data_IF_564318651461
#
_entry.id   IF_564318651461
#
_cell.length_a   1.000
_cell.length_b   1.000
_cell.length_c   1.000
_cell.angle_alpha   90.00
_cell.angle_beta   90.00
_cell.angle_gamma   90.00
#
_symmetry.space_group_name_H-M   'P 1'
#
loop_
_entity.id
_entity.type
_entity.pdbx_description
1 polymer ?
#
# COMPACT_ATOMS: atom_id res chain seq x y z
N UNK A 1 -14.09 -32.09 21.51
CA UNK A 1 -13.58 -31.13 21.73
C UNK A 1 -14.36 -29.70 22.66
N UNK A 2 -13.49 -29.27 23.44
CA UNK A 2 -13.98 -28.11 24.16
C UNK A 2 -14.66 -27.39 23.46
N UNK A 3 -15.85 -26.32 23.70
CA UNK A 3 -16.46 -25.33 23.58
C UNK A 3 -15.71 -24.38 23.06
N UNK A 4 -14.55 -23.99 23.93
CA UNK A 4 -13.46 -22.76 23.68
C UNK A 4 -12.65 -22.80 22.24
N UNK A 5 -12.22 -24.52 22.21
CA UNK A 5 -11.22 -24.34 20.86
C UNK A 5 -12.10 -24.60 19.54
N UNK A 6 -13.11 -24.59 19.32
CA UNK A 6 -14.22 -24.92 18.52
C UNK A 6 -14.47 -23.71 18.01
N UNK A 7 -14.60 -22.72 19.11
CA UNK A 7 -14.72 -21.37 18.44
C UNK A 7 -13.26 -20.45 18.17
N UNK A 8 -12.27 -20.67 18.40
CA UNK A 8 -11.01 -20.23 17.88
C UNK A 8 -10.79 -21.23 16.92
N UNK A 9 -11.40 -22.13 16.10
CA UNK A 9 -10.63 -22.80 14.93
C UNK A 9 -11.55 -22.05 13.94
N UNK A 10 -12.82 -22.02 13.98
CA UNK A 10 -13.49 -21.38 13.23
C UNK A 10 -13.82 -19.54 13.43
N UNK A 11 -13.31 -18.78 14.36
CA UNK A 11 -12.66 -17.50 14.05
C UNK A 11 -11.63 -17.63 13.19
N UNK A 12 -10.47 -18.46 13.74
CA UNK A 12 -9.03 -18.05 12.93
C UNK A 12 -9.23 -18.79 11.00
N UNK A 13 -10.43 -19.53 10.62
CA UNK A 13 -11.04 -19.62 9.58
C UNK A 13 -12.09 -19.51 8.82
N UNK A 14 -12.57 -18.26 9.58
CA UNK A 14 -13.35 -16.90 8.81
C UNK A 14 -12.64 -16.21 8.75
N UNK A 15 -11.55 -15.52 9.43
CA UNK A 15 -11.00 -14.35 9.27
C UNK A 15 -9.73 -14.62 7.73
N UNK A 16 -9.11 -15.55 8.33
CA UNK A 16 -8.06 -16.01 7.01
C UNK A 16 -9.31 -16.50 5.54
N UNK A 17 -10.22 -16.40 5.80
CA UNK A 17 -11.30 -16.72 4.37
C UNK A 17 -11.32 -15.31 3.88
N UNK A 18 -11.72 -15.13 4.63
CA UNK A 18 -12.09 -13.10 3.99
C UNK A 18 -10.75 -12.37 3.53
N UNK A 19 -9.28 -12.65 4.09
CA UNK A 19 -8.49 -11.97 4.37
C UNK A 19 -7.63 -13.03 2.66
N UNK A 20 -8.27 -14.19 2.02
CA UNK A 20 -8.23 -14.96 1.13
C UNK A 20 -8.70 -14.61 -0.39
N UNK A 21 -10.09 -13.84 0.29
CA UNK A 21 -10.74 -13.21 -0.58
C UNK A 21 -10.24 -12.18 -1.47
N UNK A 22 -9.96 -11.10 0.30
CA UNK A 22 -9.63 -10.08 -0.05
C UNK A 22 -8.15 -9.79 -0.97
N UNK A 23 -7.19 -11.00 -0.77
CA UNK A 23 -6.24 -10.99 -1.92
C UNK A 23 -7.00 -11.48 -3.08
N UNK A 24 -7.75 -12.16 -3.29
CA UNK A 24 -8.18 -13.13 -4.64
C UNK A 24 -8.87 -11.08 -5.34
N UNK A 25 -9.23 -10.63 -4.78
CA UNK A 25 -9.90 -9.08 -5.48
C UNK A 25 -8.56 -8.20 -5.91
N UNK A 26 -7.73 -8.13 -4.82
CA UNK A 26 -6.66 -7.42 -5.28
C UNK A 26 -5.95 -8.20 -6.63
N UNK A 27 -5.61 -9.06 -6.46
CA UNK A 27 -5.15 -9.92 -7.69
C UNK A 27 -5.73 -9.47 -9.04
N UNK A 28 -6.64 -9.73 -8.67
CA UNK A 28 -7.43 -9.26 -10.27
C UNK A 28 -7.85 -8.20 -10.70
N UNK A 29 -7.94 -6.59 -9.61
CA UNK A 29 -7.82 -5.46 -9.78
C UNK A 29 -6.05 -5.20 -10.10
N UNK A 30 -4.92 -5.87 -9.73
CA UNK A 30 -3.61 -5.59 -10.67
C UNK A 30 -3.89 -6.08 -11.52
N UNK A 31 -4.53 -7.30 -12.26
CA UNK A 31 -4.50 -7.77 -13.54
C UNK A 31 -5.62 -6.85 -14.42
N UNK A 32 -6.50 -6.51 -13.73
CA UNK A 32 -7.44 -5.36 -14.65
C UNK A 32 -6.84 -4.41 -14.87
N UNK A 33 -5.55 -3.74 -13.94
CA UNK A 33 -5.08 -2.37 -14.20
C UNK A 33 -3.70 -2.53 -15.20
N UNK A 34 -3.76 -3.56 -15.62
CA UNK A 34 -2.37 -4.26 -16.14
C UNK A 34 -1.91 -2.85 -17.27
N UNK A 35 -2.87 -2.29 -18.04
CA UNK A 35 -2.79 -1.37 -19.05
C UNK A 35 -3.04 -0.14 -18.79
N UNK A 36 -3.57 0.20 -17.72
CA UNK A 36 -4.05 1.37 -17.40
C UNK A 36 -3.21 2.16 -16.36
N UNK A 37 -2.41 1.19 -15.21
CA UNK A 37 -1.18 2.28 -14.39
C UNK A 37 0.01 1.63 -14.84
N UNK A 38 1.63 2.18 -14.55
CA UNK A 38 2.47 1.46 -15.03
C UNK A 38 3.24 0.18 -14.37
N UNK A 39 2.81 -0.66 -14.74
CA UNK A 39 3.60 -2.08 -14.67
C UNK A 39 4.31 -2.29 -13.48
N UNK A 40 5.09 -1.77 -12.85
CA UNK A 40 5.82 -1.71 -11.55
C UNK A 40 4.28 -1.73 -10.68
N UNK A 41 3.64 -1.26 -10.93
CA UNK A 41 3.09 -0.79 -9.77
C UNK A 41 1.82 -2.27 -9.96
N UNK A 42 1.21 -2.15 -10.96
CA UNK A 42 0.47 -3.56 -11.45
C UNK A 42 1.17 -4.51 -11.20
N UNK A 43 2.47 -5.18 -10.96
CA UNK A 43 3.52 -6.30 -10.42
C UNK A 43 3.24 -5.93 -9.16
N UNK A 44 3.43 -4.65 -8.40
CA UNK A 44 3.77 -4.96 -6.96
C UNK A 44 2.12 -5.19 -6.42
N UNK A 45 1.33 -4.38 -6.84
CA UNK A 45 -0.53 -5.15 -6.46
C UNK A 45 -0.38 -6.94 -6.28
N UNK A 46 0.19 -7.44 -7.51
CA UNK A 46 -0.23 -8.27 -7.77
C UNK A 46 0.85 -9.34 -6.72
N UNK A 47 1.82 -9.07 -6.61
CA UNK A 47 2.40 -9.85 -5.84
C UNK A 47 2.17 -9.77 -3.91
N UNK A 48 1.93 -8.96 -3.70
CA UNK A 48 0.99 -8.60 -2.59
C UNK A 48 -0.23 -8.90 -2.35
N UNK A 49 -0.88 -9.53 -3.48
CA UNK A 49 -2.25 -10.12 -3.05
C UNK A 49 -1.81 -11.28 -3.23
N UNK A 50 -0.77 -11.68 -4.05
CA UNK A 50 -0.51 -13.61 -4.01
C UNK A 50 -0.02 -13.72 -2.48
N UNK A 51 1.17 -12.72 -1.91
CA UNK A 51 1.08 -13.16 -0.19
C UNK A 51 0.31 -13.29 0.81
N UNK A 52 -0.78 -12.10 0.61
CA UNK A 52 -1.64 -12.12 1.63
C UNK A 52 -2.24 -13.42 1.34
N UNK A 53 -2.95 -13.85 -0.38
CA UNK A 53 -3.08 -15.25 -0.48
C UNK A 53 -2.92 -16.74 0.16
N UNK A 54 -1.38 -16.49 0.05
CA UNK A 54 -0.79 -17.74 0.63
C UNK A 54 -0.80 -17.78 1.91
N UNK A 55 -0.08 -16.98 2.76
CA UNK A 55 -0.42 -16.41 4.24
C UNK A 55 -1.73 -17.13 4.62
N UNK A 56 -3.18 -16.66 4.07
CA UNK A 56 -4.62 -17.02 4.51
C UNK A 56 -4.66 -18.20 3.99
N UNK A 57 -4.32 -19.13 3.48
CA UNK A 57 -4.24 -20.37 2.56
C UNK A 57 -3.68 -21.51 4.03
N UNK A 58 -2.66 -20.89 4.05
CA UNK A 58 -1.68 -21.56 5.29
C UNK A 58 -2.23 -21.80 6.59
N UNK A 59 -3.09 -20.15 7.25
CA UNK A 59 -3.87 -20.05 7.77
C UNK A 59 -5.40 -20.93 7.68
N UNK A 60 -6.37 -20.93 6.79
CA UNK A 60 -7.47 -22.00 6.70
C UNK A 60 -6.72 -23.20 6.46
N UNK A 61 -5.99 -24.04 6.04
CA UNK A 61 -5.73 -25.13 5.43
C UNK A 61 -4.99 -26.03 7.08
N UNK A 62 -4.29 -24.89 8.13
CA UNK A 62 -3.86 -25.40 8.89
C UNK A 62 -4.96 -25.78 10.33
N UNK A 63 -6.10 -24.50 10.23
CA UNK A 63 -7.19 -25.28 11.28
C UNK A 63 -7.65 -26.46 10.27
N UNK A 64 -8.02 -26.18 9.27
CA UNK A 64 -9.25 -26.90 8.74
C UNK A 64 -8.63 -28.33 9.10
N UNK A 65 -7.48 -29.11 8.81
CA UNK A 65 -6.57 -30.59 8.78
C UNK A 65 -6.34 -30.59 10.03
N UNK A 66 -6.19 -29.79 10.96
CA UNK A 66 -6.05 -29.84 12.34
C UNK A 66 -4.07 -30.02 12.49
N UNK A 67 -3.15 -29.63 11.64
CA UNK A 67 -1.89 -29.85 11.20
C UNK A 67 -1.15 -28.96 12.17
N UNK A 68 -0.50 -29.25 12.84
CA UNK A 68 0.31 -28.92 13.90
C UNK A 68 1.52 -27.76 13.14
N UNK A 69 2.04 -28.43 12.31
CA UNK A 69 3.31 -27.92 11.65
C UNK A 69 2.48 -26.98 10.32
N UNK A 70 1.18 -27.03 9.91
CA UNK A 70 1.05 -26.06 8.66
C UNK A 70 0.56 -25.08 9.75
N UNK A 71 0.22 -24.79 11.09
CA UNK A 71 -0.05 -24.16 12.06
C UNK A 71 1.26 -23.27 12.86
N UNK A 72 1.89 -23.74 12.84
CA UNK A 72 3.25 -23.38 12.94
C UNK A 72 4.22 -22.78 11.90
N UNK A 73 3.96 -23.55 10.84
CA UNK A 73 4.77 -22.22 9.30
C UNK A 73 3.43 -21.26 9.68
N UNK A 74 2.37 -20.71 9.95
CA UNK A 74 1.85 -19.73 9.84
C UNK A 74 2.05 -18.86 10.56
N UNK A 75 2.12 -19.35 11.90
CA UNK A 75 2.94 -18.18 12.83
C UNK A 75 3.83 -17.85 12.60
N UNK A 76 4.93 -18.53 12.01
CA UNK A 76 6.31 -17.93 11.56
C UNK A 76 6.04 -17.24 10.63
N UNK A 77 5.10 -17.05 9.81
CA UNK A 77 4.92 -16.09 8.71
C UNK A 77 4.43 -15.16 9.03
N UNK A 78 3.14 -14.89 9.85
CA UNK A 78 2.44 -13.78 10.81
C UNK A 78 3.86 -12.96 11.10
N UNK A 79 4.63 -13.61 12.29
CA UNK A 79 5.92 -13.47 13.51
C UNK A 79 6.72 -12.06 11.88
N UNK A 80 7.27 -12.98 10.96
CA UNK A 80 7.90 -11.96 9.86
C UNK A 80 7.16 -11.00 9.59
N UNK A 81 5.95 -10.82 9.27
CA UNK A 81 5.21 -9.88 8.94
C UNK A 81 4.90 -8.80 10.27
N UNK A 82 4.83 -9.36 11.10
CA UNK A 82 4.76 -8.07 12.27
C UNK A 82 6.05 -7.38 12.50
N UNK A 83 6.90 -8.61 12.53
CA UNK A 83 8.41 -7.37 12.58
C UNK A 83 8.88 -6.15 11.71
N UNK A 84 8.31 -6.89 10.01
CA UNK A 84 8.05 -5.99 8.90
C UNK A 84 7.11 -4.71 9.29
N UNK A 85 6.17 -4.74 9.39
CA UNK A 85 5.30 -4.19 9.72
C UNK A 85 5.71 -3.12 11.05
N UNK A 86 6.20 -3.41 12.81
CA UNK A 86 6.89 -2.99 13.08
C UNK A 86 8.22 -2.02 12.71
N UNK A 87 8.89 -2.36 12.03
CA UNK A 87 10.28 -1.58 11.12
C UNK A 87 9.92 -0.45 10.74
N UNK A 88 8.60 -0.69 9.89
CA UNK A 88 8.06 -0.04 8.81
C UNK A 88 7.74 1.31 9.76
N UNK A 89 6.46 1.11 10.95
CA UNK A 89 6.40 1.85 11.71
C UNK A 89 7.40 2.90 12.39
N UNK A 90 8.56 2.12 12.72
CA UNK A 90 9.38 2.56 14.09
C UNK A 90 10.07 3.45 13.05
N UNK A 91 10.10 3.12 12.49
CA UNK A 91 11.54 3.93 11.15
C UNK A 91 11.45 5.12 10.41
N UNK A 92 10.00 5.20 10.74
CA UNK A 92 9.13 6.36 10.03
C UNK A 92 9.30 6.90 8.90
N UNK A 93 9.43 5.73 8.05
CA UNK A 93 10.32 5.82 6.67
C UNK A 93 9.40 6.86 6.07
N UNK A 94 7.95 7.58 6.53
CA UNK A 94 7.40 8.36 5.58
C UNK A 94 8.16 9.90 5.92
N UNK A 95 8.97 10.23 6.48
CA UNK A 95 9.69 11.31 6.17
C UNK A 95 10.47 11.14 4.86
N UNK A 96 11.30 9.97 4.93
CA UNK A 96 11.97 9.47 3.72
C UNK A 96 10.62 9.07 2.62
N UNK A 97 9.94 8.79 2.50
CA UNK A 97 8.53 9.17 1.88
C UNK A 97 8.45 10.48 1.13
N UNK A 98 8.53 11.35 1.89
CA UNK A 98 7.91 12.69 2.21
C UNK A 98 8.93 13.39 1.09
N UNK A 99 10.45 13.45 1.11
CA UNK A 99 11.59 13.90 0.90
C UNK A 99 11.58 13.58 -0.14
N UNK A 100 10.99 12.08 -0.52
CA UNK A 100 11.66 11.08 -1.75
C UNK A 100 10.47 12.02 -2.45
N UNK A 101 9.89 12.32 -2.01
CA UNK A 101 8.19 12.95 -3.23
C UNK A 101 8.47 14.20 -3.62
N UNK A 102 9.33 15.04 -2.91
CA UNK A 102 9.61 16.43 -3.10
C UNK A 102 11.02 16.31 -3.93
N UNK A 103 11.64 15.47 -3.64
CA UNK A 103 12.84 15.58 -4.56
C UNK A 103 12.46 14.94 -5.90
N UNK A 104 11.58 13.93 -5.95
CA UNK A 104 10.95 13.90 -7.77
C UNK A 104 10.34 15.01 -8.23
N UNK A 105 9.36 15.82 -7.53
CA UNK A 105 8.84 16.96 -8.36
C UNK A 105 10.27 17.91 -8.51
N UNK A 106 11.33 17.95 -7.74
CA UNK A 106 12.43 18.91 -7.96
C UNK A 106 12.54 18.14 -9.69
N UNK A 107 13.37 16.59 -9.59
CA UNK A 107 14.10 15.67 -10.45
C UNK A 107 13.18 15.95 -11.94
N UNK A 108 11.93 15.67 -11.61
CA UNK A 108 10.93 16.16 -13.48
C UNK A 108 11.15 17.73 -13.18
N UNK A 109 10.94 18.18 -12.60
CA UNK A 109 11.26 20.20 -12.73
C UNK A 109 12.59 20.24 -13.67
N UNK A 110 13.67 19.56 -13.16
CA UNK A 110 15.12 19.77 -14.14
C UNK A 110 15.11 18.84 -15.34
N UNK A 111 14.34 18.09 -15.46
CA UNK A 111 13.70 17.62 -16.95
C UNK A 111 13.23 18.06 -17.60
N UNK A 112 11.91 19.08 -16.98
CA UNK A 112 11.17 19.74 -17.63
C UNK A 112 11.51 20.77 -18.86
N UNK A 113 13.05 20.86 -17.97
CA UNK A 113 14.36 22.12 -18.48
C UNK A 113 14.75 21.79 -19.89
N UNK A 114 14.93 20.48 -19.56
CA UNK A 114 15.44 19.61 -21.26
C UNK A 114 14.85 18.96 -22.30
N UNK A 115 13.30 18.53 -21.02
CA UNK A 115 12.73 17.19 -22.20
C UNK A 115 11.36 18.07 -21.80
N UNK A 116 10.37 18.80 -22.23
CA UNK A 116 9.13 19.69 -22.38
C UNK A 116 8.44 18.33 -21.89
N UNK A 117 7.06 18.06 -21.14
CA UNK A 117 6.54 16.85 -21.19
C UNK A 117 6.70 16.33 -19.79
N UNK A 118 7.63 16.18 -19.17
CA UNK A 118 8.54 15.55 -17.90
C UNK A 118 7.58 15.91 -16.59
N UNK A 119 6.97 17.33 -16.61
CA UNK A 119 6.17 17.61 -15.06
C UNK A 119 4.74 17.52 -15.54
N UNK A 120 4.09 16.88 -16.51
CA UNK A 120 2.80 16.79 -17.41
C UNK A 120 1.84 15.49 -16.52
N UNK A 121 2.57 14.62 -15.72
CA UNK A 121 2.09 13.35 -15.13
C UNK A 121 1.58 14.02 -13.88
N UNK A 122 3.08 14.72 -13.08
CA UNK A 122 2.87 14.80 -11.31
C UNK A 122 1.41 16.14 -11.37
N UNK A 123 1.25 17.38 -12.39
CA UNK A 123 0.56 18.35 -12.25
C UNK A 123 -0.71 18.22 -12.69
N UNK A 124 -1.55 17.17 -13.16
CA UNK A 124 -2.37 16.20 -13.46
C UNK A 124 -2.88 15.89 -12.26
N UNK A 125 -1.61 14.44 -11.75
CA UNK A 125 -1.93 13.49 -10.30
C UNK A 125 -2.29 14.61 -9.68
N UNK A 126 -1.79 15.83 -9.30
CA UNK A 126 -1.69 16.66 -8.04
C UNK A 126 -2.70 18.09 -8.28
N UNK A 127 -3.21 18.32 -9.23
CA UNK A 127 -3.30 19.15 -9.86
C UNK A 127 -2.80 21.17 -9.81
N UNK A 128 -1.75 20.77 -10.12
CA UNK A 128 -1.40 21.42 -9.27
C UNK A 128 -0.28 22.73 -10.27
N UNK A 129 0.59 23.14 -10.66
CA UNK A 129 1.50 24.27 -11.90
C UNK A 129 3.01 24.46 -11.23
N UNK A 130 3.82 24.33 -12.24
CA UNK A 130 5.41 24.56 -11.94
C UNK A 130 5.89 23.70 -11.11
N UNK A 131 6.85 24.07 -10.20
CA UNK A 131 7.62 23.79 -8.90
C UNK A 131 6.91 24.87 -7.92
N UNK A 132 7.08 26.45 -8.18
CA UNK A 132 6.81 26.31 -6.99
C UNK A 132 5.51 27.87 -7.42
N UNK A 133 4.98 27.25 -8.99
CA UNK A 133 3.82 27.81 -9.41
C UNK A 133 3.75 28.02 -10.80
N UNK A 134 2.90 28.90 -11.25
CA UNK A 134 2.34 28.87 -12.88
C UNK A 134 3.87 29.66 -13.94
N UNK A 135 3.91 30.76 -12.86
CA UNK A 135 5.14 32.02 -13.14
C UNK A 135 6.86 31.21 -13.82
N UNK A 136 6.68 29.37 -13.17
CA UNK A 136 8.30 29.09 -13.53
C UNK A 136 8.22 28.69 -14.89
N UNK A 137 6.66 29.01 -15.53
CA UNK A 137 7.21 28.33 -17.07
C UNK A 137 7.63 29.46 -17.83
N UNK A 138 7.30 31.15 -17.10
CA UNK A 138 7.61 32.26 -18.03
C UNK A 138 9.23 32.24 -18.19
N UNK A 139 10.58 32.46 -17.38
CA UNK A 139 11.53 32.40 -17.56
C UNK A 139 12.01 30.59 -18.33
N UNK A 140 11.45 30.11 -18.66
CA UNK A 140 11.83 28.80 -19.71
C UNK A 140 11.61 28.97 -21.01
N UNK A 141 11.09 30.07 -21.06
CA UNK A 141 10.54 30.65 -22.62
C UNK A 141 9.64 29.40 -23.65
N UNK A 142 8.71 28.36 -23.06
CA UNK A 142 8.14 27.24 -23.64
C UNK A 142 7.33 27.96 -24.38
N UNK A 143 7.41 27.59 -25.87
CA UNK A 143 6.37 27.97 -26.73
C UNK A 143 5.60 28.58 -26.94
N UNK A 144 5.19 30.45 -26.90
CA UNK A 144 4.11 31.37 -26.84
C UNK A 144 4.11 31.80 -25.44
N UNK A 145 4.63 31.23 -24.14
CA UNK A 145 4.62 31.95 -23.21
C UNK A 145 3.78 31.54 -22.04
N UNK A 146 3.17 30.10 -22.93
CA UNK A 146 1.94 29.40 -21.97
C UNK A 146 2.43 28.43 -21.53
N UNK A 147 1.67 27.56 -20.34
CA UNK A 147 1.85 26.61 -19.36
C UNK A 147 1.74 25.38 -20.37
N UNK A 148 1.93 24.18 -20.00
CA UNK A 148 1.18 23.08 -20.58
C UNK A 148 0.26 22.88 -20.02
N UNK A 149 -0.57 21.86 -21.13
CA UNK A 149 -2.00 21.59 -21.14
C UNK A 149 -2.36 20.95 -19.71
N UNK A 150 -1.26 20.07 -19.36
CA UNK A 150 -1.77 19.48 -18.20
C UNK A 150 -1.40 20.27 -16.40
N UNK A 151 -1.45 22.00 -16.55
CA UNK A 151 -1.13 22.64 -15.48
C UNK A 151 -2.86 23.32 -15.37
N UNK A 152 -3.89 23.27 -16.59
CA UNK A 152 -5.42 23.12 -16.39
C UNK A 152 -6.17 22.93 -16.20
N UNK A 153 -7.15 22.59 -15.88
CA UNK A 153 -8.84 22.27 -15.55
C UNK A 153 -9.12 21.59 -17.47
N UNK A 154 -9.31 20.29 -18.06
CA UNK A 154 -10.12 20.19 -18.95
C UNK A 154 -8.96 20.02 -19.69
N UNK A 155 -7.63 20.21 -19.54
CA UNK A 155 -6.81 20.68 -20.78
C UNK A 155 -6.71 22.09 -21.13
N UNK A 156 -7.60 23.14 -21.01
CA UNK A 156 -8.25 24.42 -21.19
C UNK A 156 -7.58 25.28 -20.65
N UNK A 157 -5.90 25.54 -21.14
CA UNK A 157 -4.76 26.86 -20.36
C UNK A 157 -5.48 28.27 -21.12
N UNK A 158 -6.60 28.46 -22.31
CA UNK A 158 -7.00 29.54 -22.93
C UNK A 158 -7.65 30.64 -22.16
N UNK A 159 -8.23 30.04 -20.59
CA UNK A 159 -8.97 30.69 -19.90
C UNK A 159 -7.83 30.98 -18.18
N UNK A 160 -7.17 31.86 -18.26
CA UNK A 160 -6.51 31.84 -17.04
C UNK A 160 -6.93 31.48 -15.97
N UNK A 161 -7.99 31.39 -15.69
CA UNK A 161 -9.15 31.17 -14.30
C UNK A 161 -9.20 29.46 -14.69
N UNK A 162 -8.75 28.92 -15.30
CA UNK A 162 -8.72 27.69 -15.59
C UNK A 162 -7.30 26.89 -14.96
N UNK A 163 -6.19 27.50 -14.73
CA UNK A 163 -4.42 27.49 -14.33
C UNK A 163 -4.66 27.03 -12.89
N UNK A 164 -3.77 25.96 -12.36
CA UNK A 164 -3.88 25.62 -11.16
C UNK A 164 -2.76 26.97 -10.50
N UNK A 165 -3.41 27.12 -9.84
CA UNK A 165 -2.80 28.46 -8.64
C UNK A 165 -1.48 28.08 -7.60
N UNK A 166 -1.88 26.98 -7.06
CA UNK A 166 -0.95 26.65 -6.44
C UNK A 166 0.41 25.68 -7.13
N UNK A 167 1.53 25.53 -6.61
CA UNK A 167 2.92 25.15 -6.77
C UNK A 167 2.93 23.67 -6.70
N UNK A 168 3.81 22.59 -7.22
CA UNK A 168 3.26 21.32 -7.09
C UNK A 168 4.15 20.57 -5.73
N UNK A 169 5.33 21.44 -5.11
CA UNK A 169 6.15 21.18 -4.27
C UNK A 169 4.68 21.04 -3.24
N UNK A 170 4.96 22.08 -2.88
CA UNK A 170 3.49 22.41 -1.74
C UNK A 170 2.42 21.62 -1.90
N UNK A 171 1.96 21.57 -3.01
CA UNK A 171 0.56 20.57 -3.23
C UNK A 171 0.62 18.68 -2.73
N UNK A 172 1.98 18.85 -3.37
CA UNK A 172 2.46 17.10 -2.90
C UNK A 172 2.64 17.01 -1.84
N UNK A 173 3.79 18.05 -1.20
CA UNK A 173 3.91 17.86 0.17
C UNK A 173 2.75 17.92 1.59
N UNK A 174 1.98 18.48 1.05
CA UNK A 174 0.59 18.31 1.94
C UNK A 174 -0.50 17.15 1.69
N UNK A 175 -0.41 16.86 0.14
CA UNK A 175 -1.05 15.49 0.02
C UNK A 175 -0.41 14.22 0.85
N UNK A 176 0.97 13.85 0.63
CA UNK A 176 1.73 13.31 2.06
C UNK A 176 1.44 13.48 3.51
N UNK A 177 1.10 14.96 3.30
CA UNK A 177 0.99 15.04 5.15
C UNK A 177 -0.45 14.52 5.02
N UNK A 178 -1.60 14.77 4.60
CA UNK A 178 -2.76 14.52 4.78
C UNK A 178 -2.65 12.58 4.47
N UNK A 179 -2.36 11.99 4.00
CA UNK A 179 -2.14 10.52 3.41
C UNK A 179 -1.51 10.04 4.25
N UNK A 180 -0.51 10.68 4.98
CA UNK A 180 -0.22 9.92 5.92
C UNK A 180 -0.79 9.84 7.42
N UNK A 181 -2.22 11.00 7.91
CA UNK A 181 -2.56 10.80 9.22
C UNK A 181 -3.33 9.28 9.16
N UNK A 182 -4.45 9.19 7.49
CA UNK A 182 -5.17 8.44 8.11
C UNK A 182 -4.34 6.62 7.42
N UNK A 183 -3.35 6.64 7.09
CA UNK A 183 -2.22 5.72 6.65
C UNK A 183 -1.95 4.85 8.11
N UNK A 184 -1.86 5.83 9.27
CA UNK A 184 -1.14 5.52 10.13
C UNK A 184 -2.38 4.72 11.43
N UNK A 185 -3.50 5.01 10.90
CA UNK A 185 -4.56 4.44 11.53
C UNK A 185 -4.58 3.13 11.08
N UNK A 186 -4.55 2.87 9.78
CA UNK A 186 -5.14 1.63 9.41
C UNK A 186 -3.55 0.71 9.74
N UNK A 187 -2.49 1.21 9.57
CA UNK A 187 -1.24 0.33 10.39
C UNK A 187 -1.52 -0.29 11.59
N UNK A 188 -2.11 0.67 12.56
CA UNK A 188 -1.88 0.32 13.93
C UNK A 188 -2.54 -0.34 13.89
N UNK A 189 -4.42 -0.48 13.52
CA UNK A 189 -4.73 -1.14 13.20
C UNK A 189 -4.75 -2.52 12.71
N UNK A 190 -4.16 -2.69 11.90
CA UNK A 190 -3.64 -4.14 11.05
C UNK A 190 -2.70 -4.84 11.89
N UNK A 191 -1.56 -3.92 12.87
CA UNK A 191 -0.87 -4.62 13.76
C UNK A 191 -1.28 -5.34 14.75
N UNK A 192 -2.53 -4.40 15.71
CA UNK A 192 -3.71 -4.85 16.43
C UNK A 192 -4.13 -6.36 16.05
N UNK A 193 -5.08 -5.75 14.86
CA UNK A 193 -5.36 -7.37 14.17
C UNK A 193 -4.44 -8.22 14.27
N UNK A 194 -3.30 -8.00 13.67
CA UNK A 194 -2.20 -9.20 13.62
C UNK A 194 -2.25 -10.27 14.75
N UNK A 195 -1.83 -9.30 15.65
CA UNK A 195 -1.41 -9.75 16.99
C UNK A 195 -2.28 -10.54 17.82
N UNK A 196 -3.87 -10.01 17.51
CA UNK A 196 -4.97 -10.99 17.80
C UNK A 196 -4.96 -12.00 17.11
N UNK A 197 -5.12 -12.68 15.83
CA UNK A 197 -4.51 -13.46 15.15
C UNK A 197 -3.61 -14.48 15.29
N UNK A 198 -2.49 -13.87 15.81
CA UNK A 198 -1.63 -14.41 15.92
C UNK A 198 -1.59 -15.27 17.38
N UNK A 199 -1.72 -14.51 18.16
CA UNK A 199 -2.68 -15.11 19.73
C UNK A 199 -3.32 -16.31 19.73
N UNK A 200 -4.20 -16.30 19.13
CA UNK A 200 -5.39 -17.17 18.78
C UNK A 200 -4.79 -18.50 17.78
N UNK A 201 -3.81 -18.37 16.77
CA UNK A 201 -3.04 -18.79 16.08
C UNK A 201 -2.12 -20.01 17.34
N UNK A 202 -1.45 -18.98 17.60
CA UNK A 202 -0.73 -20.00 19.29
C UNK A 202 -0.89 -20.87 19.80
N UNK A 203 -2.20 -20.48 20.65
CA UNK A 203 -3.72 -20.93 21.53
C UNK A 203 -3.44 -22.80 20.60
N UNK A 204 -4.13 -22.37 19.66
CA UNK A 204 -4.30 -23.23 18.81
C UNK A 204 -3.39 -24.35 18.04
N UNK A 205 -2.16 -24.09 17.67
CA UNK A 205 -1.00 -24.46 17.99
C UNK A 205 -0.49 -24.74 18.86
N UNK A 206 -0.17 -24.62 20.03
CA UNK A 206 0.17 -25.28 21.05
C UNK A 206 -1.38 -26.51 21.58
N UNK A 207 -2.42 -26.48 21.45
CA UNK A 207 -3.49 -27.11 21.54
C UNK A 207 -3.11 -28.57 21.04
N UNK A 208 -3.13 -27.77 19.54
CA UNK A 208 -2.86 -29.15 18.58
C UNK A 208 -1.67 -30.17 18.73
N UNK A 209 -0.30 -29.25 19.07
CA UNK A 209 1.00 -29.82 19.51
C UNK A 209 0.93 -30.84 20.33
N UNK A 210 0.11 -30.70 21.79
CA UNK A 210 -0.05 -31.24 22.91
C UNK A 210 -0.92 -31.93 22.84
N UNK A 211 -2.15 -32.15 22.14
CA UNK A 211 -2.58 -33.44 21.56
C UNK A 211 -2.31 -34.04 20.72
N UNK A 212 -1.18 -34.06 19.61
CA UNK A 212 -0.68 -34.53 19.14
C UNK A 212 0.70 -35.34 19.64
N UNK A 213 1.27 -35.10 20.52
CA UNK A 213 2.15 -35.59 21.56
C UNK A 213 1.64 -36.57 22.40
N UNK A 214 0.32 -36.55 23.10
CA UNK A 214 -0.67 -37.30 23.81
C UNK A 214 -1.01 -38.83 23.19
N UNK A 215 -0.95 -38.84 21.50
CA UNK A 215 -1.43 -39.97 20.70
C UNK A 215 -0.36 -40.47 20.48
N UNK A 216 0.84 -40.12 20.60
CA UNK A 216 2.03 -40.78 19.75
C UNK A 216 2.93 -41.37 21.49
N UNK A 217 2.31 -41.45 22.95
CA UNK A 217 2.92 -42.31 23.21
C UNK A 217 1.71 -43.42 23.76
#
# INVERSE_FOLDING_TARGET
MGCATGTIKYSLFLFNALWAILGILVIVFGCLGWGAMPQQYAIGIIVLGGIILLISMFGCFGAIRESSRMLWTYVSLLLVLLVLIGVFIFFNTRDVFKKYAIKTVEDHWQQELTRPGSMDLIQKTYSCCGRYGAADYIPIGRRNNTVPSSCCKFNNCLNPLNVYPDGCLAKVELAFADEATTSRYCEWGLLGFDLVILGLAIILAIHYSNRRRRYNY
#
